data_IF_122224784741
#
_entry.id   IF_122224784741
#
_cell.length_a   1.000
_cell.length_b   1.000
_cell.length_c   1.000
_cell.angle_alpha   90.00
_cell.angle_beta   90.00
_cell.angle_gamma   90.00
#
_symmetry.space_group_name_H-M   'P 1'
#
loop_
_entity.id
_entity.type
_entity.pdbx_description
1 polymer ?
#
# COMPACT_ATOMS: atom_id res chain seq x y z
N UNK A 1 34.78 -20.73 52.96
CA UNK A 1 34.73 -20.26 51.66
C UNK A 1 34.62 -21.13 50.57
N UNK A 2 33.86 -21.25 50.20
CA UNK A 2 33.33 -21.84 48.77
C UNK A 2 32.85 -23.38 48.77
N UNK A 3 31.53 -23.77 47.92
CA UNK A 3 30.70 -23.25 46.90
C UNK A 3 30.46 -25.25 46.64
N UNK A 4 29.13 -25.49 46.05
CA UNK A 4 27.71 -24.42 45.03
C UNK A 4 27.29 -25.45 45.19
N UNK A 5 25.73 -25.23 45.22
CA UNK A 5 24.68 -26.17 45.02
C UNK A 5 24.95 -26.84 43.39
N UNK A 6 24.44 -27.41 43.63
CA UNK A 6 23.81 -28.04 41.46
C UNK A 6 22.06 -27.77 41.39
N UNK A 7 21.65 -27.16 40.70
CA UNK A 7 20.38 -26.99 40.27
C UNK A 7 19.93 -28.18 39.54
N UNK A 8 18.47 -28.54 39.89
CA UNK A 8 17.76 -29.46 38.94
C UNK A 8 18.08 -29.13 37.51
N UNK A 9 17.96 -30.09 36.34
CA UNK A 9 17.62 -30.06 35.16
C UNK A 9 15.89 -29.46 34.52
N UNK A 10 16.35 -28.01 34.06
CA UNK A 10 14.86 -27.69 33.77
C UNK A 10 14.71 -28.15 32.32
N UNK A 11 13.86 -29.57 31.98
CA UNK A 11 13.78 -30.40 30.78
C UNK A 11 12.65 -29.04 30.39
N UNK A 12 12.54 -28.21 29.71
CA UNK A 12 11.83 -27.60 28.54
C UNK A 12 10.51 -28.77 27.99
N UNK A 13 9.33 -29.17 28.49
CA UNK A 13 8.70 -29.43 28.09
C UNK A 13 7.88 -29.02 26.90
N UNK A 14 8.42 -29.10 25.14
CA UNK A 14 7.82 -28.47 24.03
C UNK A 14 6.29 -28.93 23.67
N UNK A 15 5.54 -27.97 24.63
CA UNK A 15 4.00 -27.91 24.42
C UNK A 15 4.30 -28.32 22.34
N UNK A 16 3.33 -28.78 21.85
CA UNK A 16 2.94 -28.61 20.69
C UNK A 16 1.84 -27.48 20.66
N UNK A 17 1.86 -26.63 19.17
CA UNK A 17 1.17 -25.54 19.69
C UNK A 17 -0.31 -26.06 19.22
N UNK A 18 -1.36 -26.08 20.22
CA UNK A 18 -2.59 -25.94 20.28
C UNK A 18 -3.22 -25.45 19.13
N UNK A 19 -3.51 -25.91 17.73
CA UNK A 19 -4.43 -25.21 16.85
C UNK A 19 -5.75 -25.23 17.42
N UNK A 20 -6.25 -24.01 17.58
CA UNK A 20 -7.64 -24.14 18.06
C UNK A 20 -8.73 -24.13 17.32
N UNK A 21 -9.48 -25.01 16.89
CA UNK A 21 -10.41 -25.32 15.71
C UNK A 21 -11.00 -23.29 15.32
N UNK A 22 -11.44 -23.36 13.65
CA UNK A 22 -11.92 -22.16 13.11
C UNK A 22 -13.47 -22.19 14.10
N UNK A 23 -13.84 -20.87 14.28
CA UNK A 23 -15.31 -20.96 14.67
C UNK A 23 -16.78 -21.26 13.67
N UNK A 24 -17.17 -21.89 14.40
CA UNK A 24 -18.76 -22.49 14.12
C UNK A 24 -19.19 -21.76 12.66
N UNK A 25 -19.33 -20.60 13.41
CA UNK A 25 -19.48 -19.92 12.02
C UNK A 25 -18.93 -19.52 10.87
N UNK A 26 -17.56 -19.30 10.98
CA UNK A 26 -16.79 -19.43 10.04
C UNK A 26 -16.67 -20.57 8.89
N UNK A 27 -17.24 -21.41 10.04
CA UNK A 27 -16.92 -22.99 8.99
C UNK A 27 -18.73 -23.04 8.38
N UNK A 28 -19.58 -22.47 9.09
CA UNK A 28 -20.51 -22.68 8.33
C UNK A 28 -20.53 -22.06 6.78
N UNK A 29 -19.80 -20.59 7.35
CA UNK A 29 -20.06 -20.11 5.87
C UNK A 29 -19.13 -20.58 4.92
N UNK A 30 -18.05 -21.31 5.41
CA UNK A 30 -17.01 -22.07 4.24
C UNK A 30 -18.14 -23.07 3.83
N UNK A 31 -19.03 -23.88 4.49
CA UNK A 31 -19.74 -25.13 3.93
C UNK A 31 -20.51 -24.10 2.73
N UNK A 32 -21.34 -22.71 3.38
CA UNK A 32 -22.65 -22.31 1.98
C UNK A 32 -21.65 -22.03 0.76
N UNK A 33 -20.62 -21.51 1.03
CA UNK A 33 -19.43 -21.09 -0.12
C UNK A 33 -18.87 -22.22 -0.65
N UNK A 34 -18.90 -23.74 -0.64
CA UNK A 34 -18.42 -24.84 -0.85
C UNK A 34 -16.49 -24.74 -1.04
N UNK A 35 -16.33 -23.74 0.29
CA UNK A 35 -15.07 -23.96 0.59
C UNK A 35 -14.26 -24.66 1.38
N UNK A 36 -13.13 -25.42 1.28
CA UNK A 36 -12.99 -26.71 2.52
C UNK A 36 -11.53 -25.76 3.36
N UNK A 37 -12.51 -26.16 4.82
CA UNK A 37 -11.73 -25.62 5.96
C UNK A 37 -10.03 -25.99 5.87
N UNK A 38 -9.71 -27.00 5.66
CA UNK A 38 -8.24 -27.70 5.08
C UNK A 38 -7.86 -26.55 4.59
N UNK A 39 -7.73 -25.39 3.85
CA UNK A 39 -7.35 -24.48 3.34
C UNK A 39 -6.61 -23.32 4.15
N UNK A 40 -7.62 -23.54 5.72
CA UNK A 40 -7.04 -22.36 6.85
C UNK A 40 -5.85 -23.37 7.43
N UNK A 41 -6.19 -24.70 7.33
CA UNK A 41 -4.95 -25.48 8.54
C UNK A 41 -3.71 -25.28 8.15
N UNK A 42 -3.76 -24.91 6.47
CA UNK A 42 -2.26 -25.58 6.06
C UNK A 42 -1.72 -23.90 6.04
N UNK A 43 -2.29 -23.02 6.53
CA UNK A 43 -1.39 -21.60 6.33
C UNK A 43 0.04 -21.72 6.35
N UNK A 44 0.76 -22.51 7.17
CA UNK A 44 2.70 -22.81 7.24
C UNK A 44 2.62 -22.89 5.76
N UNK A 45 1.81 -23.67 4.94
CA UNK A 45 2.78 -24.19 3.70
C UNK A 45 2.19 -23.57 2.50
N UNK A 46 1.93 -22.53 2.66
CA UNK A 46 1.34 -21.15 1.75
C UNK A 46 2.90 -20.58 1.50
N UNK A 47 3.00 -20.43 -0.07
CA UNK A 47 4.73 -19.74 -0.10
C UNK A 47 4.73 -18.66 -0.26
N UNK A 48 5.39 -17.79 0.19
CA UNK A 48 5.78 -16.54 0.02
C UNK A 48 5.51 -15.92 -1.17
N UNK A 49 5.55 -14.77 -1.67
CA UNK A 49 5.73 -14.30 -3.15
C UNK A 49 6.67 -12.88 -2.99
N UNK A 50 7.40 -13.36 -3.90
CA UNK A 50 8.42 -11.69 -4.04
C UNK A 50 8.63 -11.41 -5.98
N UNK A 51 8.56 -10.60 -5.71
CA UNK A 51 8.91 -9.58 -7.41
C UNK A 51 9.97 -9.14 -7.66
N UNK A 52 10.57 -9.80 -8.56
CA UNK A 52 11.95 -9.07 -9.10
C UNK A 52 11.80 -7.50 -9.99
N UNK A 53 12.79 -6.55 -9.55
CA UNK A 53 12.29 -5.56 -10.82
C UNK A 53 12.54 -6.17 -12.09
N UNK A 54 11.64 -5.00 -12.89
CA UNK A 54 11.54 -5.30 -14.18
C UNK A 54 13.44 -5.44 -14.58
N UNK A 55 13.94 -6.10 -15.76
CA UNK A 55 15.40 -6.02 -16.47
C UNK A 55 15.90 -6.67 -15.55
N UNK A 56 15.78 -7.44 -14.94
CA UNK A 56 16.55 -8.06 -13.78
C UNK A 56 17.45 -9.21 -14.54
N UNK A 57 18.69 -9.48 -14.49
CA UNK A 57 19.42 -9.91 -15.66
C UNK A 57 19.00 -11.99 -14.45
N UNK A 58 19.50 -12.57 -15.52
CA UNK A 58 19.28 -14.21 -15.01
C UNK A 58 20.81 -14.23 -13.98
N UNK A 59 21.81 -14.21 -14.16
CA UNK A 59 22.66 -14.09 -13.02
C UNK A 59 21.73 -13.82 -11.98
N UNK A 60 21.45 -12.93 -11.98
CA UNK A 60 20.92 -12.18 -10.76
C UNK A 60 19.77 -13.02 -9.73
N UNK A 61 19.02 -13.58 -10.18
CA UNK A 61 18.69 -14.67 -10.03
C UNK A 61 18.98 -15.73 -9.37
N UNK A 62 20.50 -16.18 -9.36
CA UNK A 62 21.10 -17.35 -8.93
C UNK A 62 22.18 -16.35 -8.09
N UNK A 63 22.33 -15.28 -7.94
CA UNK A 63 22.88 -14.38 -6.73
C UNK A 63 21.86 -14.29 -5.38
N UNK A 64 20.47 -13.91 -5.46
CA UNK A 64 19.46 -14.09 -4.79
C UNK A 64 19.06 -15.69 -4.48
N UNK A 65 18.98 -16.63 -4.99
CA UNK A 65 19.03 -18.05 -4.50
C UNK A 65 20.12 -18.22 -3.53
N UNK A 66 21.35 -17.70 -3.80
CA UNK A 66 22.41 -18.01 -2.98
C UNK A 66 22.28 -17.08 -1.64
N UNK A 67 21.55 -16.01 -1.83
CA UNK A 67 21.70 -15.28 -0.27
C UNK A 67 20.60 -15.59 0.64
N UNK A 68 19.82 -15.96 -0.14
CA UNK A 68 18.32 -16.32 0.45
C UNK A 68 18.29 -18.04 0.86
N UNK A 69 19.34 -18.74 0.37
CA UNK A 69 19.70 -20.00 0.44
C UNK A 69 18.31 -20.97 0.19
N UNK A 70 17.50 -20.59 -1.13
CA UNK A 70 16.43 -21.57 -1.47
C UNK A 70 16.50 -20.86 -2.93
N UNK A 71 16.31 -22.19 -3.73
CA UNK A 71 15.54 -22.10 -5.07
C UNK A 71 14.20 -20.83 -5.53
N UNK A 72 14.44 -20.20 -6.11
CA UNK A 72 13.32 -19.64 -6.48
C UNK A 72 12.38 -19.96 -7.84
N UNK A 73 11.43 -20.62 -7.06
CA UNK A 73 10.42 -21.08 -7.87
C UNK A 73 9.49 -20.47 -8.54
N UNK A 74 9.62 -20.26 -9.70
CA UNK A 74 9.30 -19.03 -11.07
C UNK A 74 7.53 -19.29 -11.02
N UNK A 75 6.96 -18.22 -11.05
CA UNK A 75 5.28 -18.26 -11.27
C UNK A 75 5.07 -17.87 -12.36
N UNK A 76 4.44 -19.26 -13.56
CA UNK A 76 4.54 -19.22 -14.88
C UNK A 76 3.94 -18.34 -15.35
N UNK A 77 2.48 -18.08 -14.81
CA UNK A 77 1.52 -17.04 -15.34
C UNK A 77 1.32 -15.33 -15.23
N UNK A 78 2.81 -14.68 -14.12
CA UNK A 78 3.37 -14.23 -13.58
C UNK A 78 4.34 -13.32 -13.84
N UNK A 79 4.63 -12.49 -14.60
CA UNK A 79 6.05 -12.17 -14.75
C UNK A 79 7.21 -11.39 -13.55
N UNK A 80 8.36 -11.92 -13.29
CA UNK A 80 8.81 -11.95 -12.36
C UNK A 80 8.53 -12.01 -11.17
N UNK A 81 7.56 -12.81 -10.36
CA UNK A 81 7.30 -13.60 -9.60
C UNK A 81 7.65 -14.97 -9.15
N UNK A 82 8.11 -14.75 -8.38
CA UNK A 82 9.02 -15.91 -7.98
C UNK A 82 8.06 -16.79 -6.08
N UNK A 83 8.10 -17.79 -5.95
CA UNK A 83 7.61 -18.23 -4.80
C UNK A 83 8.40 -18.71 -4.39
N UNK A 84 9.00 -18.32 -2.84
CA UNK A 84 9.61 -18.90 -2.14
C UNK A 84 9.28 -19.51 -0.37
N UNK A 85 9.74 -20.58 0.03
CA UNK A 85 9.11 -20.50 1.74
C UNK A 85 8.61 -19.92 2.40
N UNK A 86 7.82 -20.45 3.29
CA UNK A 86 6.99 -18.98 4.03
C UNK A 86 8.17 -18.79 5.25
N UNK A 87 9.15 -19.58 5.33
CA UNK A 87 10.01 -19.36 6.76
C UNK A 87 11.16 -18.44 6.15
N UNK A 88 10.97 -18.32 4.54
CA UNK A 88 12.79 -17.38 4.43
C UNK A 88 12.30 -15.79 4.56
N UNK A 89 12.75 -14.91 4.96
CA UNK A 89 13.05 -13.63 4.77
C UNK A 89 13.72 -13.46 4.49
N UNK A 90 13.62 -12.23 3.37
CA UNK A 90 14.07 -11.64 2.30
C UNK A 90 15.12 -10.28 3.23
N UNK A 91 13.98 -9.91 4.08
CA UNK A 91 14.71 -8.45 4.83
C UNK A 91 16.22 -8.02 4.98
N UNK A 92 16.90 -9.29 5.22
CA UNK A 92 18.45 -9.51 5.88
C UNK A 92 19.06 -9.34 4.44
N UNK A 93 18.57 -9.50 3.21
CA UNK A 93 19.30 -10.13 1.77
C UNK A 93 19.25 -8.90 1.41
N UNK A 94 21.12 -8.90 0.61
CA UNK A 94 21.48 -7.97 -0.02
C UNK A 94 20.45 -7.29 -1.07
N UNK A 95 19.89 -8.38 -2.15
CA UNK A 95 18.79 -8.25 -3.03
C UNK A 95 17.69 -7.42 -2.58
N UNK A 96 17.17 -7.33 -1.35
CA UNK A 96 16.06 -7.04 -0.56
C UNK A 96 16.18 -5.63 -0.64
N UNK A 97 17.66 -4.97 0.33
CA UNK A 97 18.37 -3.84 0.57
C UNK A 97 18.51 -3.07 -0.24
N UNK A 98 18.90 -3.64 -1.53
CA UNK A 98 19.12 -2.38 -2.40
C UNK A 98 18.41 -2.46 -3.73
N UNK A 99 16.70 -2.65 -3.49
CA UNK A 99 15.45 -2.89 -3.77
C UNK A 99 15.74 -3.80 -5.26
N UNK A 100 16.17 -4.77 -5.01
CA UNK A 100 16.31 -5.47 -6.75
C UNK A 100 14.77 -6.59 -6.06
N UNK A 101 14.50 -6.71 -5.52
CA UNK A 101 13.34 -7.39 -4.94
C UNK A 101 12.41 -6.90 -3.73
N UNK A 102 11.00 -7.71 -3.95
CA UNK A 102 10.23 -6.84 -2.93
C UNK A 102 9.42 -7.95 -2.85
N UNK A 103 8.57 -8.23 -1.50
CA UNK A 103 7.44 -8.96 -1.27
C UNK A 103 6.32 -8.55 -1.89
N UNK A 104 5.42 -9.34 -2.37
CA UNK A 104 4.15 -8.81 -2.85
C UNK A 104 3.30 -10.28 -3.25
N UNK A 105 1.88 -10.62 -2.82
CA UNK A 105 1.47 -11.42 -3.12
C UNK A 105 1.06 -11.46 -4.52
N UNK A 106 1.24 -12.74 -5.12
CA UNK A 106 0.58 -13.40 -6.28
C UNK A 106 -0.90 -12.69 -6.57
N UNK A 107 -1.67 -12.57 -5.80
CA UNK A 107 -3.01 -12.30 -6.53
C UNK A 107 -3.03 -10.49 -6.48
N UNK A 108 -2.16 -9.96 -5.75
CA UNK A 108 -1.83 -8.46 -6.14
C UNK A 108 -1.39 -8.32 -7.22
N UNK A 109 -0.14 -8.57 -7.80
CA UNK A 109 0.23 -8.50 -8.71
C UNK A 109 -0.59 -9.31 -9.57
N UNK A 110 -1.64 -10.19 -10.21
CA UNK A 110 -2.94 -10.44 -11.04
C UNK A 110 -3.94 -8.97 -11.21
N UNK A 111 -4.10 -8.83 -9.97
CA UNK A 111 -4.71 -7.22 -9.69
C UNK A 111 -4.18 -6.41 -10.85
N UNK A 112 -3.16 -6.27 -10.59
CA UNK A 112 -1.85 -5.33 -11.22
C UNK A 112 -2.04 -5.27 -13.00
N UNK A 113 -1.50 -7.18 -13.33
CA UNK A 113 -1.54 -7.46 -14.72
C UNK A 113 -2.97 -7.09 -14.72
N UNK A 114 -4.12 -7.54 -14.77
CA UNK A 114 -5.01 -6.84 -14.92
C UNK A 114 -5.59 -5.47 -15.49
N UNK A 115 -5.33 -4.82 -14.67
CA UNK A 115 -5.75 -3.02 -14.69
C UNK A 115 -5.26 -2.89 -15.96
N UNK A 116 -4.16 -3.78 -16.76
CA UNK A 116 -3.15 -3.00 -17.84
C UNK A 116 -2.75 -1.95 -18.04
N UNK A 117 -2.37 -1.09 -17.64
CA UNK A 117 -1.42 0.02 -16.77
C UNK A 117 -0.50 -0.22 -18.16
N UNK A 118 -0.60 1.23 -19.04
CA UNK A 118 -0.03 2.00 -19.99
C UNK A 118 0.99 3.27 -20.25
N UNK A 119 2.27 3.16 -20.63
CA UNK A 119 2.76 4.49 -20.12
C UNK A 119 2.19 5.00 -20.80
N UNK A 120 2.37 6.22 -20.20
CA UNK A 120 1.32 7.09 -20.54
C UNK A 120 0.11 7.77 -19.53
N UNK A 121 -0.69 6.32 -18.90
CA UNK A 121 -1.28 6.31 -18.31
C UNK A 121 -1.51 7.02 -16.87
N UNK A 122 -2.72 7.71 -16.33
CA UNK A 122 -2.68 8.50 -15.24
C UNK A 122 -3.82 7.72 -14.61
N UNK A 123 -2.46 6.90 -13.20
CA UNK A 123 -3.45 5.96 -12.23
C UNK A 123 -3.57 6.53 -10.92
N UNK A 124 -4.67 5.97 -10.69
CA UNK A 124 -4.91 6.37 -9.08
C UNK A 124 -5.49 4.69 -8.57
N UNK A 125 -4.46 4.85 -7.26
CA UNK A 125 -4.71 3.94 -6.15
C UNK A 125 -4.99 4.68 -5.07
N UNK A 126 -6.45 3.65 -4.81
CA UNK A 126 -7.36 4.53 -3.31
C UNK A 126 -7.13 3.81 -2.07
N UNK A 127 -6.17 2.96 -2.16
CA UNK A 127 -5.83 2.27 -0.73
C UNK A 127 -4.43 1.72 -0.54
N UNK A 128 -3.47 3.08 -1.69
CA UNK A 128 -2.08 2.81 -1.85
C UNK A 128 -0.91 1.85 -0.66
N UNK A 129 -1.80 2.10 0.42
CA UNK A 129 -0.71 1.95 1.94
C UNK A 129 -0.53 0.52 1.94
N UNK A 130 0.98 -0.40 1.64
CA UNK A 130 1.98 0.55 2.17
C UNK A 130 2.96 0.42 1.34
N UNK A 131 2.27 0.09 -0.45
CA UNK A 131 3.22 0.80 -1.31
C UNK A 131 3.18 -0.39 -2.43
N UNK A 132 3.01 -1.16 -1.99
CA UNK A 132 3.39 -2.37 -2.72
C UNK A 132 3.28 -2.82 -4.41
N UNK A 133 1.69 -2.09 -4.46
CA UNK A 133 0.98 -2.59 -5.64
C UNK A 133 1.13 -1.20 -6.32
N UNK A 134 1.41 0.00 -5.35
CA UNK A 134 1.84 0.95 -6.35
C UNK A 134 3.42 0.91 -6.77
N UNK A 135 4.01 0.51 -6.36
CA UNK A 135 5.37 -0.34 -6.98
C UNK A 135 5.33 -0.54 -8.11
N UNK A 136 4.82 -1.72 -8.15
CA UNK A 136 4.71 -2.13 -9.56
C UNK A 136 3.61 -2.25 -10.39
N UNK A 137 2.61 -0.86 -9.89
CA UNK A 137 2.31 0.41 -11.07
C UNK A 137 3.16 1.47 -11.60
N UNK A 138 4.09 1.61 -10.71
CA UNK A 138 4.89 2.25 -11.17
C UNK A 138 6.09 2.14 -11.98
N UNK A 139 6.73 0.48 -12.10
CA UNK A 139 7.21 -0.13 -12.49
C UNK A 139 6.54 -0.36 -13.98
N UNK A 140 5.27 -0.30 -14.28
CA UNK A 140 4.39 -0.16 -15.56
C UNK A 140 4.51 0.86 -16.33
N UNK A 141 3.83 1.31 -15.28
CA UNK A 141 4.15 3.06 -15.77
C UNK A 141 5.25 4.02 -16.51
N UNK A 142 6.41 3.30 -15.90
CA UNK A 142 7.69 3.67 -16.62
C UNK A 142 8.07 5.33 -16.70
N UNK A 143 8.41 5.80 -17.81
CA UNK A 143 8.62 6.71 -17.78
C UNK A 143 7.83 7.91 -18.18
N UNK A 144 6.57 7.61 -18.45
CA UNK A 144 5.42 8.90 -19.12
C UNK A 144 3.99 8.43 -17.84
N UNK A 145 3.45 9.58 -17.69
CA UNK A 145 2.12 9.50 -17.09
C UNK A 145 2.49 9.80 -15.73
N UNK A 146 1.50 9.53 -14.68
CA UNK A 146 1.45 9.89 -13.65
C UNK A 146 0.59 9.22 -12.53
N UNK A 147 1.39 8.76 -10.97
CA UNK A 147 0.77 7.91 -10.07
C UNK A 147 0.40 8.38 -8.98
N UNK A 148 -1.42 8.48 -8.92
CA UNK A 148 -1.32 8.75 -7.39
C UNK A 148 -2.16 7.76 -6.45
N UNK A 149 -1.65 8.13 -5.46
CA UNK A 149 -1.68 6.86 -4.17
C UNK A 149 -2.54 8.02 -2.85
N UNK A 150 -3.91 7.22 -2.40
CA UNK A 150 -4.53 7.50 -1.70
C UNK A 150 -4.92 6.61 -0.61
N UNK A 151 -4.21 7.18 0.72
CA UNK A 151 -4.91 6.35 1.95
C UNK A 151 -5.26 7.40 2.98
N UNK A 152 -5.90 7.01 3.95
CA UNK A 152 -6.36 7.67 5.14
C UNK A 152 -5.59 7.44 6.33
N UNK A 153 -4.45 6.19 6.65
CA UNK A 153 -3.44 6.25 6.98
C UNK A 153 -2.35 6.71 7.01
N UNK A 154 -2.06 8.05 7.30
CA UNK A 154 -0.57 8.66 6.90
C UNK A 154 0.80 7.63 7.79
N UNK A 155 0.74 7.32 8.52
CA UNK A 155 1.88 6.18 8.79
C UNK A 155 1.91 5.23 8.16
N UNK A 156 1.21 4.42 7.55
CA UNK A 156 1.27 3.31 6.25
C UNK A 156 1.77 4.32 4.92
N UNK A 157 1.07 4.96 4.84
CA UNK A 157 1.36 5.90 3.63
C UNK A 157 2.84 6.65 3.29
N UNK A 158 3.02 7.07 4.53
CA UNK A 158 4.98 7.53 5.12
C UNK A 158 5.78 6.03 4.67
N UNK A 159 5.19 4.97 5.07
CA UNK A 159 5.94 3.62 4.60
C UNK A 159 5.98 3.10 3.05
N UNK A 160 4.78 3.70 2.47
CA UNK A 160 4.78 3.75 1.08
C UNK A 160 5.68 4.84 0.69
N UNK A 161 6.02 5.42 1.25
CA UNK A 161 6.87 6.56 0.53
C UNK A 161 8.30 6.19 0.02
N UNK A 162 8.30 5.31 1.74
CA UNK A 162 9.77 4.82 2.10
C UNK A 162 10.06 3.82 0.58
N UNK A 163 8.93 3.59 0.44
CA UNK A 163 8.90 2.38 -0.69
C UNK A 163 9.41 2.75 -1.82
N UNK A 164 8.64 3.88 -2.48
CA UNK A 164 8.70 4.11 -3.76
C UNK A 164 10.69 4.67 -3.56
N UNK A 165 10.54 5.13 -2.73
CA UNK A 165 12.39 6.10 -2.81
C UNK A 165 13.54 4.89 -2.41
N UNK A 166 13.09 3.69 -2.09
CA UNK A 166 14.23 2.36 -1.80
C UNK A 166 14.01 1.93 -3.59
N UNK A 167 13.00 1.74 -4.20
CA UNK A 167 13.05 1.12 -5.40
C UNK A 167 13.48 2.06 -6.40
N UNK A 168 13.33 3.78 -6.04
CA UNK A 168 13.45 4.87 -7.74
C UNK A 168 12.24 4.17 -8.29
N UNK A 169 11.16 4.80 -7.70
CA UNK A 169 9.86 4.68 -8.27
C UNK A 169 9.29 5.70 -8.21
N UNK A 170 9.70 6.79 -7.59
CA UNK A 170 8.44 7.49 -6.49
C UNK A 170 8.38 8.92 -8.01
N UNK A 171 9.10 9.04 -8.51
CA UNK A 171 9.58 10.05 -9.46
C UNK A 171 8.14 10.91 -9.94
N UNK A 172 7.31 10.26 -10.20
CA UNK A 172 6.27 10.45 -10.90
C UNK A 172 4.33 10.13 -9.99
N UNK A 173 5.27 9.63 -9.03
CA UNK A 173 3.82 9.36 -7.79
C UNK A 173 4.32 10.70 -7.03
N UNK A 174 2.73 10.99 -7.18
CA UNK A 174 1.92 11.87 -5.19
C UNK A 174 1.21 10.78 -4.10
N UNK A 175 1.54 11.31 -3.14
CA UNK A 175 0.41 10.85 -1.74
C UNK A 175 -0.31 11.87 -1.44
N UNK A 176 -1.74 11.39 -1.03
CA UNK A 176 -2.11 11.98 -0.29
C UNK A 176 -3.02 10.65 0.69
N UNK A 177 -3.02 11.82 1.81
CA UNK A 177 -3.65 11.45 3.43
C UNK A 177 -5.10 11.98 3.05
N UNK A 178 -6.07 11.38 2.73
CA UNK A 178 -7.46 11.60 2.21
C UNK A 178 -8.42 9.97 2.69
N UNK A 179 -9.58 10.59 2.39
CA UNK A 179 -10.79 9.97 2.69
C UNK A 179 -10.79 8.99 1.22
N UNK A 180 -10.78 8.03 0.77
CA UNK A 180 -10.84 7.56 -0.72
C UNK A 180 -12.29 7.29 -0.87
N UNK A 181 -12.92 7.72 -0.12
CA UNK A 181 -14.41 7.82 -1.06
C UNK A 181 -15.14 9.48 -1.01
N UNK A 182 -14.34 9.77 -0.97
CA UNK A 182 -14.27 11.66 -1.18
C UNK A 182 -13.77 11.91 -1.82
N UNK A 183 -11.97 11.82 -2.50
CA UNK A 183 -10.68 12.35 -3.01
C UNK A 183 -11.40 12.33 -4.64
N UNK A 184 -10.82 13.66 -5.22
CA UNK A 184 -11.73 14.12 -6.06
C UNK A 184 -10.28 15.22 -7.31
N UNK A 185 -9.01 15.08 -6.70
CA UNK A 185 -8.04 15.61 -7.35
C UNK A 185 -7.69 15.13 -8.41
N UNK A 186 -7.83 15.60 -9.44
CA UNK A 186 -7.37 15.35 -11.09
C UNK A 186 -5.91 14.80 -10.83
N UNK A 187 -5.37 13.70 -12.29
CA UNK A 187 -3.87 14.23 -12.33
C UNK A 187 -3.36 15.34 -13.07
N UNK A 188 -2.39 15.33 -13.01
CA UNK A 188 -1.49 16.67 -13.52
C UNK A 188 -0.91 16.62 -14.88
N UNK A 189 -2.41 16.77 -15.68
CA UNK A 189 -1.63 17.06 -17.56
C UNK A 189 -0.83 18.21 -17.86
N UNK A 190 0.01 17.39 -18.92
CA UNK A 190 1.21 18.64 -19.41
C UNK A 190 0.46 19.58 -19.82
N UNK A 191 -1.07 19.52 -20.38
CA UNK A 191 -1.74 20.73 -21.00
C UNK A 191 -1.79 21.69 -19.65
N UNK A 192 -1.75 21.53 -18.52
CA UNK A 192 -2.80 22.28 -17.42
C UNK A 192 -0.66 23.38 -17.41
N UNK A 193 0.37 23.71 -17.85
CA UNK A 193 1.25 23.96 -17.94
C UNK A 193 1.43 25.26 -19.40
N UNK A 194 0.26 25.22 -19.70
CA UNK A 194 -0.05 25.66 -21.20
C UNK A 194 -0.56 26.73 -21.09
N UNK A 195 -1.38 26.83 -19.97
CA UNK A 195 -2.63 27.62 -19.65
C UNK A 195 -2.22 28.68 -19.07
N UNK A 196 -0.89 29.02 -18.54
CA UNK A 196 -0.86 30.22 -17.12
C UNK A 196 0.21 30.44 -17.10
N UNK A 197 1.19 30.52 -18.20
CA UNK A 197 2.04 31.23 -18.56
C UNK A 197 2.68 32.65 -18.56
N UNK A 198 1.33 33.43 -18.13
CA UNK A 198 0.81 35.13 -18.16
C UNK A 198 1.38 35.65 -16.67
N UNK A 199 1.54 36.60 -16.37
CA UNK A 199 1.34 37.38 -15.32
C UNK A 199 2.16 36.96 -14.31
N UNK A 200 3.54 38.00 -13.99
CA UNK A 200 4.32 38.18 -12.89
C UNK A 200 3.63 38.49 -11.64
N UNK A 201 3.41 37.50 -10.48
CA UNK A 201 2.77 37.93 -9.96
C UNK A 201 4.28 37.39 -8.36
N UNK A 202 5.08 38.16 -7.70
CA UNK A 202 5.97 37.96 -6.57
C UNK A 202 5.46 36.66 -6.17
N UNK A 203 6.53 36.17 -5.66
CA UNK A 203 6.55 34.46 -5.39
C UNK A 203 6.59 34.67 -3.86
N UNK A 204 5.22 34.21 -3.11
CA UNK A 204 5.47 34.21 -1.37
C UNK A 204 5.03 32.91 -1.48
N UNK A 205 5.51 32.08 -1.81
CA UNK A 205 6.38 30.39 -1.56
C UNK A 205 4.95 29.56 -2.07
N UNK A 206 4.07 29.86 -3.42
CA UNK A 206 2.55 29.58 -3.51
C UNK A 206 2.72 28.66 -5.16
N UNK A 207 4.26 28.15 -5.15
CA UNK A 207 4.93 27.16 -6.73
C UNK A 207 5.05 25.85 -5.57
N UNK A 208 5.20 24.13 -6.18
CA UNK A 208 5.93 23.75 -5.71
C UNK A 208 7.53 24.13 -6.12
N UNK A 209 8.30 23.81 -5.13
CA UNK A 209 9.68 23.24 -5.58
C UNK A 209 9.82 22.02 -5.44
N UNK A 210 11.05 21.50 -5.85
CA UNK A 210 11.45 20.12 -5.48
C UNK A 210 10.98 19.55 -4.04
N UNK A 211 10.61 18.23 -3.95
CA UNK A 211 10.11 17.83 -2.78
C UNK A 211 11.04 17.32 -1.67
N UNK A 212 11.00 17.95 -0.18
CA UNK A 212 12.39 17.46 0.60
C UNK A 212 11.46 16.19 1.48
N UNK A 213 12.42 16.37 2.77
CA UNK A 213 11.82 15.65 3.54
C UNK A 213 11.60 16.77 4.98
N UNK A 214 12.18 17.70 4.47
CA UNK A 214 11.97 18.43 5.51
C UNK A 214 10.95 19.61 5.88
N UNK A 215 10.43 19.59 6.58
CA UNK A 215 8.61 20.11 7.20
C UNK A 215 8.85 21.62 7.10
N UNK A 216 8.19 22.51 6.57
CA UNK A 216 8.14 23.62 6.29
C UNK A 216 8.04 24.47 7.68
N UNK A 217 8.88 25.08 8.14
CA UNK A 217 9.24 26.21 9.25
C UNK A 217 7.10 26.26 9.58
N UNK A 218 6.73 26.95 8.58
CA UNK A 218 4.75 27.25 8.80
C UNK A 218 4.49 25.72 9.09
N UNK A 219 4.66 24.39 8.70
CA UNK A 219 3.73 23.82 8.75
C UNK A 219 4.16 23.07 10.27
N UNK A 220 5.67 22.91 10.46
CA UNK A 220 6.53 23.36 12.15
C UNK A 220 5.10 23.66 12.63
N UNK A 221 5.06 25.21 12.82
CA UNK A 221 3.97 25.42 13.64
C UNK A 221 2.77 25.51 13.61
N UNK A 222 1.98 25.33 12.01
CA UNK A 222 0.87 24.78 12.13
C UNK A 222 0.34 23.57 13.10
N UNK A 223 0.99 22.46 12.83
CA UNK A 223 0.84 21.26 13.48
C UNK A 223 1.44 21.52 15.39
N UNK A 224 2.30 22.32 15.82
CA UNK A 224 2.52 22.71 17.01
C UNK A 224 1.59 23.55 17.36
N UNK A 225 0.42 24.03 17.10
CA UNK A 225 -0.94 24.95 16.75
C UNK A 225 -1.80 24.25 17.29
N UNK A 226 -1.72 23.00 16.15
CA UNK A 226 -3.03 22.22 16.54
C UNK A 226 -2.79 20.83 17.69
N UNK A 227 -1.65 20.51 18.22
CA UNK A 227 -1.54 19.94 19.31
C UNK A 227 -1.40 20.91 20.51
N UNK A 228 -1.24 22.14 20.57
CA UNK A 228 -1.77 23.09 21.73
C UNK A 228 -3.31 23.07 21.72
N UNK A 229 -3.92 23.05 20.62
CA UNK A 229 -5.78 23.23 21.15
C UNK A 229 -5.71 21.78 21.21
N UNK A 230 -5.29 20.52 22.35
CA UNK A 230 -6.00 19.69 22.76
C UNK A 230 -6.61 18.20 21.72
N UNK A 231 -6.62 18.34 20.65
CA UNK A 231 -7.46 17.89 19.44
C UNK A 231 -6.16 16.71 19.66
N UNK A 232 -6.75 15.67 20.13
CA UNK A 232 -5.47 14.42 19.80
C UNK A 232 -5.74 13.87 18.28
N UNK A 233 -6.99 13.47 18.15
CA UNK A 233 -7.11 13.72 16.51
C UNK A 233 -6.88 14.69 15.62
N UNK A 234 -6.31 14.51 14.11
CA UNK A 234 -6.26 15.33 13.56
C UNK A 234 -7.16 16.56 13.21
N UNK A 235 -7.26 17.42 13.07
CA UNK A 235 -8.83 17.97 12.34
C UNK A 235 -9.25 16.86 11.69
N UNK A 236 -10.79 16.59 11.62
CA UNK A 236 -11.23 16.33 10.35
C UNK A 236 -11.24 17.24 8.87
N UNK A 237 -9.94 17.54 8.52
CA UNK A 237 -9.86 18.57 7.33
C UNK A 237 -10.70 17.38 6.35
N UNK A 238 -11.74 17.79 5.52
CA UNK A 238 -12.36 17.05 4.62
C UNK A 238 -11.48 17.77 3.20
N UNK A 239 -9.92 18.20 3.29
CA UNK A 239 -8.98 18.41 2.41
C UNK A 239 -7.93 17.58 2.56
N UNK A 240 -7.94 17.05 1.43
CA UNK A 240 -6.55 15.91 1.02
C UNK A 240 -5.25 16.47 1.57
N UNK A 241 -4.40 15.91 2.36
CA UNK A 241 -3.14 16.18 2.23
C UNK A 241 -2.02 15.70 1.82
N UNK A 242 -1.11 16.08 0.92
CA UNK A 242 -0.08 16.16 0.13
C UNK A 242 1.13 15.75 0.46
N UNK A 243 1.23 14.42 0.83
CA UNK A 243 2.86 14.24 1.75
C UNK A 243 4.04 13.60 1.23
N UNK A 244 3.63 13.21 -0.30
CA UNK A 244 4.86 13.10 -1.04
C UNK A 244 4.67 13.57 -2.85
N UNK A 245 5.61 13.91 -3.13
CA UNK A 245 5.66 13.91 -4.47
C UNK A 245 6.77 14.09 -5.12
N UNK A 246 7.03 13.23 -6.18
CA UNK A 246 8.44 12.87 -7.04
C UNK A 246 8.74 14.15 -7.96
N UNK A 247 9.85 14.34 -8.37
CA UNK A 247 10.70 15.96 -9.33
C UNK A 247 9.76 15.56 -10.78
N UNK A 248 9.12 14.56 -10.66
CA UNK A 248 8.51 14.54 -12.37
C UNK A 248 7.00 13.92 -12.14
N UNK A 249 6.34 14.35 -11.10
CA UNK A 249 4.91 14.36 -11.08
C UNK A 249 3.93 14.74 -11.61
N UNK A 250 4.49 15.83 -12.11
CA UNK A 250 4.02 17.26 -12.83
C UNK A 250 4.07 18.55 -11.54
N UNK A 251 4.57 18.28 -10.38
CA UNK A 251 3.59 19.72 -9.23
C UNK A 251 4.68 20.64 -9.91
N UNK A 252 6.15 20.05 -9.97
CA UNK A 252 7.27 21.16 -9.65
C UNK A 252 7.25 21.99 -10.72
N UNK A 253 7.51 23.39 -10.30
CA UNK A 253 6.97 24.39 -11.25
C UNK A 253 5.65 25.04 -11.11
N UNK A 254 4.37 24.32 -10.68
CA UNK A 254 3.15 24.26 -10.42
C UNK A 254 2.64 25.56 -8.98
N UNK A 255 1.71 26.43 -9.66
CA UNK A 255 1.14 27.10 -7.90
C UNK A 255 -0.11 26.23 -7.29
N UNK A 256 0.46 26.46 -6.08
CA UNK A 256 -0.36 25.17 -5.37
C UNK A 256 -1.87 25.10 -5.12
N UNK A 257 -2.42 26.48 -5.41
CA UNK A 257 -4.06 27.03 -5.48
C UNK A 257 -4.60 26.11 -6.44
N UNK A 258 -3.85 25.62 -8.01
CA UNK A 258 -4.08 24.76 -8.89
C UNK A 258 -4.54 23.23 -9.13
N UNK A 259 -3.69 22.99 -7.99
CA UNK A 259 -3.26 21.52 -7.99
C UNK A 259 -4.27 21.16 -7.02
N UNK A 260 -4.16 21.49 -5.86
CA UNK A 260 -4.75 21.15 -4.91
C UNK A 260 -6.56 20.98 -4.51
N UNK A 261 -7.19 21.87 -5.55
CA UNK A 261 -8.50 22.23 -5.80
C UNK A 261 -9.54 20.73 -6.25
N UNK A 262 -10.30 20.46 -5.31
CA UNK A 262 -11.44 19.34 -6.07
C UNK A 262 -11.60 19.74 -7.60
N UNK A 263 -11.99 18.95 -8.48
CA UNK A 263 -12.71 18.90 -9.46
C UNK A 263 -13.96 19.56 -9.32
N UNK A 264 -14.36 20.40 -10.38
CA UNK A 264 -15.83 20.52 -10.81
C UNK A 264 -16.42 19.31 -11.68
N UNK A 265 -17.51 19.23 -11.38
CA UNK A 265 -17.88 17.94 -12.07
C UNK A 265 -17.69 17.88 -14.22
N UNK A 266 -17.93 19.32 -14.22
CA UNK A 266 -17.48 19.30 -16.14
C UNK A 266 -16.14 19.30 -16.25
N UNK A 267 -15.20 19.31 -14.77
CA UNK A 267 -13.47 19.35 -15.56
C UNK A 267 -12.93 17.45 -15.46
N UNK A 268 -13.86 17.00 -14.50
CA UNK A 268 -13.37 15.37 -14.29
C UNK A 268 -13.99 14.60 -15.94
N UNK A 269 -15.01 14.93 -16.42
CA UNK A 269 -15.12 14.34 -17.67
C UNK A 269 -14.52 14.40 -19.04
N UNK A 270 -13.48 15.32 -19.06
CA UNK A 270 -12.21 15.57 -20.07
C UNK A 270 -10.67 15.15 -19.97
N UNK A 271 -10.86 14.96 -17.97
CA UNK A 271 -9.07 15.14 -17.64
C UNK A 271 -9.00 14.29 -16.27
N UNK A 272 -9.96 13.11 -16.09
CA UNK A 272 -9.67 12.08 -15.07
C UNK A 272 -8.53 11.27 -14.97
N UNK A 273 -8.61 10.23 -14.48
CA UNK A 273 -7.69 8.83 -14.44
C UNK A 273 -8.09 8.07 -15.53
N UNK A 274 -6.87 7.75 -16.46
CA UNK A 274 -7.14 6.36 -17.69
C UNK A 274 -7.08 5.00 -16.52
N UNK A 275 -6.37 4.91 -15.12
CA UNK A 275 -6.76 3.24 -14.58
C UNK A 275 -7.06 4.11 -13.19
N UNK A 276 -8.10 2.85 -12.47
CA UNK A 276 -8.31 3.22 -10.77
C UNK A 276 -7.92 1.84 -10.39
N UNK A 277 -7.41 2.16 -9.28
CA UNK A 277 -7.33 0.54 -8.99
C UNK A 277 -7.79 1.18 -7.30
N UNK A 278 -8.91 0.12 -6.59
CA UNK A 278 -9.60 0.02 -5.63
C UNK A 278 -9.47 -1.30 -5.20
N UNK A 279 -8.30 -1.26 -3.86
CA UNK A 279 -8.35 -2.27 -2.98
C UNK A 279 -9.00 -2.36 -1.53
N UNK A 280 -10.34 -2.77 -1.80
CA UNK A 280 -11.26 -2.91 -0.64
C UNK A 280 -10.95 -3.97 0.55
N UNK A 281 -10.30 -3.62 1.66
CA UNK A 281 -9.67 -3.95 2.67
C UNK A 281 -8.86 -4.86 2.72
N UNK A 282 -7.65 -4.74 2.09
CA UNK A 282 -6.68 -6.01 2.36
C UNK A 282 -6.26 -6.08 3.28
N UNK A 283 -6.10 -5.58 4.25
CA UNK A 283 -5.36 -5.42 5.76
C UNK A 283 -5.95 -5.92 7.10
N UNK A 284 -7.35 -6.00 6.87
CA UNK A 284 -7.76 -6.72 7.86
C UNK A 284 -8.67 -8.39 7.88
N UNK A 285 -8.93 -8.45 6.71
CA UNK A 285 -10.37 -9.24 6.67
C UNK A 285 -9.93 -10.65 6.34
N UNK A 286 -9.13 -11.32 5.13
CA UNK A 286 -9.25 -12.08 4.83
C UNK A 286 -7.74 -13.46 4.19
N UNK A 287 -6.51 -12.58 4.82
CA UNK A 287 -5.37 -13.67 4.44
C UNK A 287 -5.40 -14.50 5.96
N UNK A 288 -5.05 -15.81 5.47
CA UNK A 288 -5.03 -16.98 6.71
C UNK A 288 -4.30 -16.51 7.75
N UNK A 289 -3.25 -15.76 7.72
CA UNK A 289 -2.15 -15.72 9.07
C UNK A 289 -2.72 -14.49 9.60
N UNK A 290 -3.48 -13.28 9.12
CA UNK A 290 -4.59 -12.84 9.88
C UNK A 290 -5.43 -13.38 10.74
N UNK A 291 -6.22 -14.16 9.93
CA UNK A 291 -7.20 -15.15 11.17
C UNK A 291 -6.29 -15.56 11.82
N UNK A 292 -5.35 -16.43 11.73
CA UNK A 292 -4.60 -17.10 12.91
C UNK A 292 -4.52 -16.45 14.10
N UNK A 293 -4.05 -14.99 13.91
CA UNK A 293 -3.90 -14.33 14.96
C UNK A 293 -4.67 -14.00 15.85
N UNK A 294 -6.30 -14.44 15.34
CA UNK A 294 -7.52 -14.48 16.59
C UNK A 294 -7.48 -15.36 17.77
N UNK A 295 -6.56 -16.72 16.77
CA UNK A 295 -6.40 -18.12 17.57
C UNK A 295 -6.10 -17.20 19.15
N UNK A 296 -4.71 -16.81 18.49
CA UNK A 296 -4.20 -15.90 20.49
C UNK A 296 -5.01 -14.82 21.18
N UNK A 297 -5.44 -14.03 20.20
CA UNK A 297 -6.26 -13.14 20.48
C UNK A 297 -8.00 -12.64 20.51
N UNK A 298 -8.12 -14.06 21.06
CA UNK A 298 -9.58 -14.65 20.64
C UNK A 298 -10.30 -14.39 19.49
N UNK A 299 -11.81 -15.40 19.41
CA UNK A 299 -12.30 -15.32 18.54
C UNK A 299 -13.69 -14.14 18.73
N UNK A 300 -13.65 -14.12 19.95
CA UNK A 300 -14.48 -12.61 20.12
C UNK A 300 -14.15 -11.74 19.89
N UNK A 301 -12.64 -11.41 19.37
CA UNK A 301 -11.99 -10.50 19.27
C UNK A 301 -12.22 -10.13 17.75
N UNK A 302 -11.91 -11.20 16.78
CA UNK A 302 -12.64 -10.86 15.41
C UNK A 302 -14.11 -10.91 15.06
N UNK A 303 -14.78 -11.19 15.59
CA UNK A 303 -16.38 -10.60 15.36
C UNK A 303 -16.62 -9.29 15.61
N UNK A 304 -15.92 -8.77 16.65
CA UNK A 304 -15.94 -7.61 17.12
C UNK A 304 -15.31 -6.40 16.33
N UNK A 305 -14.23 -6.84 15.69
CA UNK A 305 -13.28 -6.12 14.64
C UNK A 305 -13.56 -6.85 13.16
N UNK A 306 -13.26 -7.45 12.55
CA UNK A 306 -13.61 -7.92 11.12
C UNK A 306 -15.62 -8.33 11.43
N UNK A 307 -15.83 -9.38 11.74
CA UNK A 307 -17.39 -9.85 11.17
C UNK A 307 -18.38 -8.86 12.09
N UNK A 308 -18.00 -7.45 12.07
CA UNK A 308 -19.19 -6.39 12.72
C UNK A 308 -20.28 -6.15 11.87
N UNK A 309 -21.30 -6.74 12.34
CA UNK A 309 -23.02 -6.56 11.05
C UNK A 309 -22.83 -5.26 10.56
N UNK A 310 -22.53 -3.91 11.51
CA UNK A 310 -22.70 -2.83 10.99
C UNK A 310 -21.07 -1.89 10.17
N UNK A 311 -20.11 -2.90 10.57
CA UNK A 311 -19.15 -2.62 9.16
C UNK A 311 -18.74 -3.24 7.82
N UNK A 312 -19.78 -4.81 8.08
CA UNK A 312 -20.38 -5.53 6.99
C UNK A 312 -21.31 -5.06 6.03
N UNK A 313 -21.70 -4.56 6.94
CA UNK A 313 -23.56 -4.11 6.35
C UNK A 313 -23.29 -2.52 5.20
N UNK A 314 -22.24 -1.99 5.49
CA UNK A 314 -21.63 -0.80 5.09
C UNK A 314 -20.53 -0.73 3.85
N UNK A 315 -19.61 -2.03 3.91
CA UNK A 315 -19.03 -2.58 2.83
C UNK A 315 -19.61 -2.23 1.36
N UNK A 316 -21.35 -2.43 0.65
CA UNK A 316 -21.45 -2.51 -0.29
C UNK A 316 -22.17 -0.76 -0.78
N UNK A 317 -22.34 -0.16 0.48
CA UNK A 317 -22.32 1.14 0.23
C UNK A 317 -20.23 1.57 -0.37
N UNK A 318 -19.62 1.15 0.72
CA UNK A 318 -18.41 2.21 0.52
C UNK A 318 -17.79 1.89 -1.11
N UNK A 319 -18.32 0.20 -1.32
CA UNK A 319 -18.05 -0.40 -2.92
C UNK A 319 -18.84 0.70 -4.03
N UNK A 320 -20.21 1.16 -3.69
CA UNK A 320 -21.05 1.82 -4.51
C UNK A 320 -19.63 3.01 -4.80
N UNK A 321 -19.80 3.51 -3.34
CA UNK A 321 -19.23 5.02 -3.23
C UNK A 321 -17.74 5.07 -4.23
N UNK A 322 -16.86 4.04 -3.72
CA UNK A 322 -16.17 3.91 -4.40
C UNK A 322 -16.01 3.56 -6.23
N UNK A 323 -17.04 2.59 -6.68
CA UNK A 323 -17.43 2.69 -7.85
C UNK A 323 -17.41 4.29 -8.68
N UNK A 324 -18.28 4.76 -7.90
CA UNK A 324 -19.04 6.44 -8.54
C UNK A 324 -17.69 6.98 -8.60
N UNK A 325 -16.61 6.45 -7.86
CA UNK A 325 -15.56 7.33 -8.59
C UNK A 325 -14.44 7.08 -9.58
N UNK A 326 -14.56 5.49 -9.57
CA UNK A 326 -14.13 5.09 -10.77
C UNK A 326 -15.40 5.68 -12.09
N UNK A 327 -16.21 5.63 -12.15
CA UNK A 327 -17.26 6.18 -13.21
C UNK A 327 -17.22 7.80 -13.16
N UNK A 328 -16.24 8.53 -12.71
CA UNK A 328 -16.40 9.75 -12.47
C UNK A 328 -14.89 10.47 -13.17
N UNK A 329 -14.13 8.97 -13.11
CA UNK A 329 -12.39 9.27 -13.19
C UNK A 329 -12.67 8.69 -15.36
#
# INVERSE_FOLDING_TARGET
MDSSEIPPSDRREEQPPASLPLPAAFLEFLGENGLDPALYSKADTIPRYIRLKPGTEPMVVTEIESELKCDLMKVSWLPDFYAIPPEIQIAGSMAYQQGKIYGIDAASGAAILALDVQPGDHVLDLCAAPGAKLCMLADMLGSTGSLTGVDVAKHRLAACRTMLQKYSLGDRSRLFVADGTSFSILPVNSNLGSMEAFVGIEDNGSIFSEWTSKRSWKDRQKSKKAKAAGSPHPPSTSEPELIYYGKDSGLVGLQKRYVLRPSTDAAACTSGYDKVLVDAECTHDGSIKHIQKFEFWGWKTLDRRVLNVERTGNLLQLQVDHLSIVLAA
#
